data_IF_470324196238
#
_entry.id   IF_470324196238
#
_cell.length_a   1.000
_cell.length_b   1.000
_cell.length_c   1.000
_cell.angle_alpha   90.00
_cell.angle_beta   90.00
_cell.angle_gamma   90.00
#
_symmetry.space_group_name_H-M   'P 1'
#
loop_
_entity.id
_entity.type
_entity.pdbx_description
1 polymer ?
#
# COMPACT_ATOMS: atom_id res chain seq x y z
N UNK A 1 14.34 8.66 -14.58
CA UNK A 1 14.48 9.65 -13.58
C UNK A 1 15.55 8.61 -12.01
N UNK A 2 16.61 8.80 -11.28
CA UNK A 2 17.35 8.29 -10.49
C UNK A 2 17.11 8.75 -9.16
N UNK A 3 15.73 8.92 -8.52
CA UNK A 3 15.25 9.21 -7.64
C UNK A 3 15.02 8.05 -6.52
N UNK A 4 15.27 7.74 -5.16
CA UNK A 4 15.23 6.75 -4.68
C UNK A 4 14.23 7.66 -3.25
N UNK A 5 14.17 6.50 -2.59
CA UNK A 5 12.83 6.65 -1.51
C UNK A 5 13.40 7.64 -0.19
N UNK A 6 12.23 8.82 -0.05
CA UNK A 6 12.76 9.97 0.36
C UNK A 6 13.24 11.58 -0.12
N UNK A 7 13.94 10.95 -1.45
CA UNK A 7 13.84 12.32 -1.94
C UNK A 7 12.70 13.21 -2.72
N UNK A 8 12.89 14.24 -2.79
CA UNK A 8 11.84 15.18 -3.30
C UNK A 8 11.57 15.89 -4.81
N UNK A 9 10.41 15.50 -5.06
CA UNK A 9 9.87 15.44 -6.56
C UNK A 9 9.04 15.91 -6.72
N UNK A 10 8.98 17.20 -7.89
CA UNK A 10 7.67 18.08 -8.54
C UNK A 10 6.99 16.68 -9.22
N UNK A 11 5.43 16.86 -9.34
CA UNK A 11 4.79 16.28 -9.94
C UNK A 11 4.57 17.16 -11.60
N UNK A 12 5.23 17.13 -12.86
CA UNK A 12 4.69 18.00 -14.21
C UNK A 12 3.50 18.68 -13.99
N UNK A 13 3.40 19.55 -14.72
CA UNK A 13 2.00 20.19 -15.58
C UNK A 13 1.51 19.05 -16.13
N UNK A 14 -0.18 19.55 -15.85
CA UNK A 14 -1.00 19.01 -16.82
C UNK A 14 -0.53 18.76 -18.20
N UNK A 15 -0.16 19.88 -18.91
CA UNK A 15 0.11 19.79 -19.93
C UNK A 15 1.12 18.95 -20.68
N UNK A 16 2.31 19.13 -19.58
CA UNK A 16 3.60 18.04 -19.95
C UNK A 16 3.46 16.81 -20.06
N UNK A 17 2.32 16.50 -19.31
CA UNK A 17 2.17 15.10 -18.82
C UNK A 17 1.04 14.36 -19.94
N UNK A 18 0.24 15.36 -20.47
CA UNK A 18 -0.88 14.89 -21.43
C UNK A 18 0.26 14.92 -22.84
N UNK A 19 1.17 15.35 -23.14
CA UNK A 19 2.29 15.21 -23.94
C UNK A 19 2.67 13.81 -23.90
N UNK A 20 3.19 13.64 -22.73
CA UNK A 20 3.47 11.99 -22.43
C UNK A 20 2.25 10.81 -23.08
N UNK A 21 1.11 11.14 -22.97
CA UNK A 21 0.34 10.16 -23.02
C UNK A 21 0.06 9.26 -24.48
N UNK A 22 -0.34 8.66 -24.76
CA UNK A 22 -1.19 8.09 -26.06
C UNK A 22 -2.43 8.58 -25.95
N UNK A 23 -3.48 8.28 -27.10
CA UNK A 23 -4.89 8.49 -27.26
C UNK A 23 -5.43 7.47 -26.02
N UNK A 24 -5.20 6.89 -25.48
CA UNK A 24 -5.54 5.88 -24.37
C UNK A 24 -5.39 6.63 -23.07
N UNK A 25 -4.51 7.55 -22.68
CA UNK A 25 -4.33 8.33 -21.77
C UNK A 25 -3.01 7.27 -21.01
N UNK A 26 -2.52 6.64 -21.59
CA UNK A 26 -1.51 6.06 -21.40
C UNK A 26 0.39 5.84 -21.91
N UNK A 27 0.98 5.72 -20.46
CA UNK A 27 2.43 5.67 -21.05
C UNK A 27 3.46 4.89 -20.63
N UNK A 28 3.63 3.34 -21.54
CA UNK A 28 4.31 2.62 -21.47
C UNK A 28 3.09 1.10 -20.89
N UNK A 29 2.18 1.43 -21.72
CA UNK A 29 0.50 0.57 -21.00
C UNK A 29 0.16 1.14 -19.62
N UNK A 30 1.08 2.19 -18.72
CA UNK A 30 0.64 2.59 -17.66
C UNK A 30 -0.59 3.70 -17.52
N UNK A 31 -1.63 3.49 -16.75
CA UNK A 31 -2.82 3.94 -17.38
C UNK A 31 -2.47 5.47 -16.24
N UNK A 32 -2.94 6.77 -16.68
CA UNK A 32 -2.60 8.07 -15.85
C UNK A 32 -4.09 8.02 -15.68
N UNK A 33 -4.28 8.14 -14.34
CA UNK A 33 -5.80 8.31 -14.22
C UNK A 33 -6.29 9.78 -13.59
N UNK A 34 -7.21 10.12 -14.38
CA UNK A 34 -8.25 11.32 -14.08
C UNK A 34 -8.08 12.04 -12.66
N UNK A 35 -7.96 11.51 -11.34
CA UNK A 35 -7.76 11.55 -10.39
C UNK A 35 -6.59 11.95 -9.63
N UNK A 36 -4.97 11.84 -10.73
CA UNK A 36 -3.97 12.38 -10.78
C UNK A 36 -3.52 13.49 -11.50
N UNK A 37 -4.52 14.34 -11.59
CA UNK A 37 -4.32 15.79 -12.48
C UNK A 37 -4.39 16.37 -10.73
N UNK A 38 -5.62 16.12 -10.21
CA UNK A 38 -5.08 16.75 -8.88
C UNK A 38 -3.80 17.35 -8.24
N UNK A 39 -2.62 16.68 -8.66
CA UNK A 39 -1.05 16.79 -7.97
C UNK A 39 -0.55 17.25 -9.32
N UNK A 40 -0.65 17.80 -9.89
CA UNK A 40 0.41 18.26 -11.29
C UNK A 40 0.40 19.89 -10.05
N UNK A 41 1.83 20.04 -10.55
CA UNK A 41 2.56 21.05 -10.35
C UNK A 41 2.57 21.29 -8.69
N UNK A 42 2.22 19.97 -7.98
CA UNK A 42 3.07 19.67 -6.31
C UNK A 42 3.78 18.98 -6.50
N UNK A 43 4.55 19.50 -4.93
CA UNK A 43 5.47 18.35 -4.90
C UNK A 43 5.34 17.46 -3.91
N UNK A 44 6.31 16.60 -3.89
CA UNK A 44 5.82 15.35 -2.90
C UNK A 44 7.27 14.92 -2.66
N UNK A 45 7.63 13.67 -1.51
CA UNK A 45 8.43 12.77 -1.08
C UNK A 45 8.27 11.70 -1.92
N UNK A 46 9.28 10.75 -2.37
CA UNK A 46 9.10 9.71 -2.98
C UNK A 46 8.85 8.87 -1.52
N UNK A 47 7.79 7.84 -1.76
CA UNK A 47 7.42 7.02 -0.76
C UNK A 47 8.89 5.78 -1.06
N UNK A 48 8.23 5.24 -1.93
CA UNK A 48 8.80 4.03 -2.32
C UNK A 48 9.16 4.09 -3.70
N UNK A 49 10.42 3.70 -4.39
CA UNK A 49 10.76 3.31 -5.91
C UNK A 49 9.68 1.91 -6.31
N UNK A 50 8.81 2.13 -6.59
CA UNK A 50 7.80 0.66 -7.48
C UNK A 50 8.75 0.09 -8.57
N UNK A 51 9.71 -0.34 -8.73
CA UNK A 51 10.58 -1.27 -9.25
C UNK A 51 10.07 -2.69 -10.05
N UNK A 52 9.19 -2.54 -8.64
CA UNK A 52 8.61 -4.36 -8.59
C UNK A 52 7.14 -3.86 -7.82
N UNK A 53 6.34 -4.99 -8.10
CA UNK A 53 4.79 -4.95 -7.59
C UNK A 53 4.09 -6.44 -7.57
N UNK A 54 3.14 -7.07 -6.93
CA UNK A 54 2.32 -8.18 -7.15
C UNK A 54 1.26 -8.07 -7.91
N UNK A 55 1.39 -9.41 -8.22
CA UNK A 55 0.45 -9.84 -9.44
C UNK A 55 -1.48 -9.90 -8.66
N UNK A 56 -2.11 -9.23 -8.79
CA UNK A 56 -3.40 -9.41 -8.01
C UNK A 56 -4.51 -9.57 -8.94
N UNK A 57 -4.60 -9.98 -10.25
CA UNK A 57 -5.51 -9.69 -11.30
C UNK A 57 -5.28 -11.21 -11.72
N UNK A 58 -4.09 -11.85 -12.28
CA UNK A 58 -4.31 -13.21 -12.32
C UNK A 58 -4.83 -14.58 -11.05
N UNK A 59 -4.44 -14.01 -10.59
CA UNK A 59 -4.87 -15.13 -8.67
C UNK A 59 -3.34 -15.80 -8.34
N UNK A 60 -2.55 -15.74 -9.22
CA UNK A 60 -1.02 -16.41 -8.81
C UNK A 60 -0.52 -15.41 -7.80
N UNK A 61 -0.38 -14.41 -7.49
CA UNK A 61 -0.09 -13.41 -6.75
C UNK A 61 1.75 -13.56 -6.27
N UNK A 62 2.07 -13.70 -7.53
CA UNK A 62 4.04 -13.62 -7.51
C UNK A 62 4.07 -12.56 -8.21
N UNK A 63 5.55 -11.97 -8.00
CA UNK A 63 6.31 -10.85 -8.13
C UNK A 63 5.98 -10.63 -9.96
N UNK A 64 6.10 -9.40 -9.98
CA UNK A 64 5.92 -8.07 -11.60
C UNK A 64 6.82 -7.30 -11.08
N UNK A 65 8.00 -7.15 -12.58
CA UNK A 65 8.46 -5.97 -12.24
C UNK A 65 7.81 -5.11 -13.12
N UNK A 66 8.02 -3.57 -12.64
CA UNK A 66 7.79 -2.53 -13.56
C UNK A 66 9.00 -1.48 -13.61
N UNK A 67 9.00 -1.36 -14.76
CA UNK A 67 10.00 0.01 -15.30
C UNK A 67 9.78 1.61 -14.96
N UNK A 68 10.74 2.29 -14.10
CA UNK A 68 10.46 3.51 -14.00
C UNK A 68 9.56 4.10 -13.43
N UNK A 69 8.90 3.04 -12.11
CA UNK A 69 7.47 2.96 -11.21
C UNK A 69 8.32 3.99 -9.94
N UNK A 70 7.28 4.90 -9.32
CA UNK A 70 7.55 5.37 -7.71
C UNK A 70 6.07 5.49 -7.28
N UNK A 71 5.91 5.58 -6.01
CA UNK A 71 5.01 6.27 -5.45
C UNK A 71 5.01 6.83 -4.64
N UNK A 72 4.53 8.04 -4.50
CA UNK A 72 4.86 9.41 -3.84
C UNK A 72 3.45 9.59 -2.02
N UNK A 73 3.07 8.38 -1.89
CA UNK A 73 2.19 8.39 -0.79
C UNK A 73 0.65 8.68 -1.10
N UNK A 74 0.31 9.13 -2.61
CA UNK A 74 -1.18 9.11 -2.98
C UNK A 74 -1.91 8.07 -3.76
N UNK A 75 -2.88 8.15 -2.93
CA UNK A 75 -4.04 6.95 -3.18
C UNK A 75 -5.09 7.33 -4.47
N UNK A 76 -5.52 6.61 -5.11
CA UNK A 76 -6.78 6.78 -5.74
C UNK A 76 -8.28 6.85 -5.27
N UNK A 77 -8.52 7.91 -5.41
CA UNK A 77 -10.15 8.08 -4.58
C UNK A 77 -11.59 7.20 -5.30
N UNK A 78 -11.27 6.41 -6.11
CA UNK A 78 -12.13 6.07 -6.78
C UNK A 78 -13.11 6.61 -7.57
N UNK A 79 -13.09 8.00 -7.58
CA UNK A 79 -14.22 8.69 -8.00
C UNK A 79 -14.42 8.22 -9.71
N UNK A 80 -13.76 8.43 -10.41
CA UNK A 80 -14.27 7.80 -11.60
C UNK A 80 -14.56 6.55 -11.89
N UNK A 81 -14.40 5.39 -10.91
CA UNK A 81 -14.42 4.24 -11.02
C UNK A 81 -15.91 3.66 -9.90
N UNK A 82 -16.74 4.35 -10.32
CA UNK A 82 -18.06 4.10 -9.92
C UNK A 82 -18.02 4.17 -7.92
N UNK A 83 -17.43 5.04 -7.91
CA UNK A 83 -16.88 4.99 -6.24
C UNK A 83 -16.26 3.85 -5.65
N UNK A 84 -15.20 3.45 -6.28
CA UNK A 84 -14.44 2.24 -6.09
C UNK A 84 -13.67 2.83 -4.50
N UNK A 85 -14.01 1.89 -3.25
CA UNK A 85 -13.13 2.48 -1.90
C UNK A 85 -11.89 1.17 -1.74
N UNK A 86 -10.94 0.69 -2.81
CA UNK A 86 -9.93 0.05 -2.70
C UNK A 86 -8.42 0.88 -1.99
N UNK A 87 -8.87 2.42 -2.24
CA UNK A 87 -7.60 2.96 -1.70
C UNK A 87 -6.07 2.83 -2.47
N UNK A 88 -6.05 2.37 -3.76
CA UNK A 88 -5.08 1.48 -3.88
C UNK A 88 -3.63 2.87 -4.72
N UNK A 89 -2.98 2.79 -3.73
CA UNK A 89 -1.52 3.64 -3.59
C UNK A 89 -1.28 3.73 -5.68
N UNK A 90 -1.36 4.98 -6.01
CA UNK A 90 -1.16 5.90 -7.42
C UNK A 90 0.63 5.22 -7.58
N UNK A 91 0.82 4.80 -9.06
CA UNK A 91 1.71 4.55 -9.58
C UNK A 91 2.06 5.40 -10.61
N UNK A 92 3.66 5.97 -10.43
CA UNK A 92 3.77 7.42 -11.29
C UNK A 92 5.07 6.66 -12.25
N UNK A 93 5.38 7.30 -13.41
CA UNK A 93 6.31 7.15 -14.33
C UNK A 93 7.29 8.26 -13.95
N UNK A 94 8.73 7.90 -14.31
CA UNK A 94 9.43 8.97 -13.63
C UNK A 94 9.36 10.31 -14.95
N UNK A 95 9.07 9.79 -16.20
CA UNK A 95 8.45 10.99 -17.28
C UNK A 95 7.78 11.86 -16.40
N UNK A 96 6.97 11.36 -15.48
CA UNK A 96 6.10 12.48 -15.26
C UNK A 96 6.72 13.11 -13.73
N UNK A 97 7.48 13.08 -13.72
CA UNK A 97 8.27 13.56 -12.27
C UNK A 97 9.42 14.26 -12.52
N UNK A 98 9.78 15.56 -11.90
CA UNK A 98 10.96 16.20 -11.58
C UNK A 98 11.63 16.20 -10.45
N UNK A 99 12.84 15.98 -10.04
CA UNK A 99 13.46 15.97 -9.08
C UNK A 99 14.14 17.48 -9.00
N UNK A 100 13.33 17.88 -7.49
CA UNK A 100 13.63 19.05 -7.03
C UNK A 100 14.26 19.17 -5.60
N UNK A 101 14.72 20.48 -4.83
CA UNK A 101 15.37 20.38 -3.86
C UNK A 101 14.58 20.50 -2.71
N UNK A 102 14.16 20.01 -1.71
CA UNK A 102 12.91 20.28 -0.84
C UNK A 102 11.80 20.26 -1.03
N UNK A 103 10.78 20.55 0.21
CA UNK A 103 9.32 21.15 -0.05
C UNK A 103 9.52 22.14 -1.12
N UNK A 104 7.92 22.53 -1.30
CA UNK A 104 8.11 24.25 -2.06
C UNK A 104 7.96 25.15 -0.72
N UNK A 105 9.27 25.97 -1.23
CA UNK A 105 9.25 26.92 -0.03
C UNK A 105 8.07 28.31 -0.39
N UNK A 106 7.40 28.53 0.36
CA UNK A 106 6.49 29.29 0.16
C UNK A 106 6.94 30.86 -0.11
N UNK A 107 7.78 31.01 -0.94
CA UNK A 107 7.97 32.34 -1.66
C UNK A 107 6.84 32.79 -2.12
N UNK A 108 5.96 33.63 -1.42
CA UNK A 108 4.75 34.44 -2.41
C UNK A 108 5.50 35.31 -2.97
N UNK A 109 5.38 34.77 -4.59
CA UNK A 109 5.99 35.11 -5.52
C UNK A 109 4.64 35.43 -6.71
N UNK A 110 4.00 36.82 -6.90
CA UNK A 110 2.96 37.19 -7.37
C UNK A 110 2.87 36.47 -8.94
N UNK A 111 1.59 35.88 -9.08
CA UNK A 111 1.51 34.69 -10.53
C UNK A 111 1.95 35.68 -11.46
N UNK A 112 3.57 35.53 -11.74
CA UNK A 112 3.50 36.33 -13.67
C UNK A 112 3.43 35.32 -14.01
N UNK A 113 2.36 35.29 -14.98
CA UNK A 113 2.17 34.22 -16.18
C UNK A 113 3.49 34.12 -17.26
N UNK A 114 3.86 32.87 -16.96
CA UNK A 114 4.85 32.92 -17.64
C UNK A 114 4.16 32.30 -19.15
N UNK A 115 4.36 33.57 -20.13
CA UNK A 115 4.21 33.54 -21.48
C UNK A 115 5.28 32.40 -21.85
N UNK A 116 4.78 31.15 -22.47
CA UNK A 116 5.28 30.12 -22.98
C UNK A 116 6.03 30.41 -24.05
N UNK A 117 7.27 30.36 -24.20
CA UNK A 117 8.55 30.52 -24.87
C UNK A 117 7.86 29.47 -26.11
N UNK A 118 7.88 29.95 -27.09
CA UNK A 118 7.54 29.65 -28.67
C UNK A 118 8.83 29.18 -29.26
N UNK A 119 8.96 27.48 -28.94
CA UNK A 119 9.47 26.38 -29.66
C UNK A 119 8.56 25.96 -29.52
N UNK A 120 8.00 25.60 -31.07
CA UNK A 120 6.88 25.27 -31.80
C UNK A 120 6.87 23.44 -31.35
N UNK A 121 6.10 23.99 -30.22
CA UNK A 121 6.14 22.07 -30.00
C UNK A 121 4.39 21.41 -30.41
N UNK A 122 4.85 19.95 -30.73
CA UNK A 122 4.09 19.41 -31.58
C UNK A 122 2.37 19.31 -30.67
N UNK A 123 1.30 19.25 -31.22
CA UNK A 123 -0.19 19.16 -30.46
C UNK A 123 -0.08 18.32 -29.24
N UNK A 124 -0.52 18.52 -28.22
CA UNK A 124 -0.81 16.98 -27.40
C UNK A 124 -1.35 16.03 -27.42
N UNK A 125 -0.85 14.86 -28.09
CA UNK A 125 -1.86 13.40 -28.47
C UNK A 125 -2.66 12.98 -27.94
N UNK A 126 -2.86 13.56 -26.30
CA UNK A 126 -3.78 13.02 -25.50
C UNK A 126 -4.56 14.35 -25.13
N UNK A 127 -6.01 14.15 -24.99
CA UNK A 127 -6.81 15.17 -23.93
C UNK A 127 -6.94 15.19 -22.98
N UNK A 128 -7.52 15.54 -21.88
CA UNK A 128 -8.25 15.16 -20.73
C UNK A 128 -9.34 14.46 -20.84
N UNK A 129 -9.76 14.75 -21.89
CA UNK A 129 -11.38 13.97 -22.18
C UNK A 129 -11.18 12.52 -22.69
N UNK A 130 -9.74 11.84 -23.23
CA UNK A 130 -9.43 10.80 -24.12
C UNK A 130 -8.61 10.21 -22.47
N UNK A 131 -7.95 10.95 -21.31
CA UNK A 131 -7.98 10.13 -20.14
C UNK A 131 -9.52 9.60 -19.58
N UNK A 132 -10.36 10.78 -19.66
CA UNK A 132 -11.62 10.44 -18.93
C UNK A 132 -12.22 9.63 -19.69
N UNK A 133 -12.24 9.35 -20.88
CA UNK A 133 -13.12 8.53 -22.04
C UNK A 133 -12.41 6.90 -21.57
N UNK A 134 -10.94 6.62 -21.45
CA UNK A 134 -10.26 5.47 -21.00
C UNK A 134 -10.15 5.39 -19.95
N UNK A 135 -11.15 5.88 -18.94
CA UNK A 135 -11.83 4.96 -17.81
C UNK A 135 -12.50 3.66 -17.56
N UNK A 136 -13.21 3.57 -19.07
CA UNK A 136 -14.56 2.51 -19.49
C UNK A 136 -14.54 2.16 -20.36
N UNK A 137 -13.78 0.82 -20.51
CA UNK A 137 -14.75 0.13 -21.92
C UNK A 137 -16.10 -0.23 -21.74
N UNK A 138 -16.52 -0.38 -22.93
CA UNK A 138 -18.16 -0.33 -23.24
C UNK A 138 -17.83 -2.25 -23.99
N UNK A 139 -18.06 -3.22 -23.18
CA UNK A 139 -18.23 -4.33 -23.28
C UNK A 139 -19.52 -4.66 -24.18
N UNK A 140 -19.15 -5.90 -25.28
CA UNK A 140 -20.24 -6.37 -26.49
C UNK A 140 -22.22 -6.37 -25.79
N UNK A 141 -21.91 -6.66 -24.60
CA UNK A 141 -23.10 -6.63 -23.43
C UNK A 141 -23.36 -5.40 -22.63
N UNK A 142 -23.17 -4.28 -23.55
CA UNK A 142 -23.31 -3.13 -22.28
C UNK A 142 -22.95 -2.79 -20.85
N UNK A 143 -22.44 -4.05 -20.28
CA UNK A 143 -21.67 -3.71 -18.72
C UNK A 143 -20.53 -2.87 -18.75
N UNK A 144 -20.55 -2.12 -18.31
CA UNK A 144 -19.59 -0.88 -18.01
C UNK A 144 -18.34 -1.31 -17.51
N UNK A 145 -17.25 -2.00 -17.62
CA UNK A 145 -16.32 -2.27 -16.97
C UNK A 145 -15.28 -0.99 -17.12
N UNK A 146 -14.55 -1.16 -15.81
CA UNK A 146 -13.72 0.02 -15.06
C UNK A 146 -12.36 -0.34 -15.97
N UNK A 147 -11.38 0.53 -16.66
CA UNK A 147 -9.85 0.35 -16.92
C UNK A 147 -9.20 1.15 -15.82
N UNK A 148 -8.42 0.98 -14.90
CA UNK A 148 -8.13 2.01 -13.97
C UNK A 148 -6.34 1.14 -13.99
N UNK A 149 -5.04 1.77 -13.15
CA UNK A 149 -3.54 1.17 -12.91
C UNK A 149 -3.91 -0.31 -12.38
N UNK A 150 -4.77 -1.02 -11.46
CA UNK A 150 -5.41 -2.26 -10.85
C UNK A 150 -5.71 -2.92 -11.66
N UNK A 151 -6.57 -2.89 -12.74
CA UNK A 151 -7.07 -4.04 -13.47
C UNK A 151 -5.68 -4.06 -14.36
N UNK A 152 -5.04 -3.29 -15.15
CA UNK A 152 -4.55 -2.92 -16.30
C UNK A 152 -2.47 -3.56 -16.24
N UNK A 153 -2.26 -3.63 -14.58
CA UNK A 153 -1.18 -4.54 -14.03
C UNK A 153 -0.31 -5.22 -14.91
N UNK A 154 -1.25 -6.54 -15.57
CA UNK A 154 -0.58 -7.23 -16.51
C UNK A 154 -0.08 -6.79 -18.10
N UNK A 155 -0.54 -5.62 -18.02
CA UNK A 155 0.12 -5.20 -19.57
C UNK A 155 1.31 -3.94 -19.44
N UNK A 156 1.21 -3.37 -18.02
CA UNK A 156 2.41 -2.57 -18.10
C UNK A 156 3.75 -3.31 -17.22
N UNK A 157 3.28 -4.41 -16.82
CA UNK A 157 4.38 -4.91 -15.74
C UNK A 157 4.51 -6.53 -16.40
N UNK A 158 5.74 -6.46 -16.21
CA UNK A 158 6.75 -8.27 -16.60
C UNK A 158 6.54 -9.87 -15.41
N UNK A 159 6.53 -10.34 -15.66
CA UNK A 159 6.72 -11.73 -15.04
C UNK A 159 7.94 -11.18 -14.16
N UNK A 160 8.22 -11.42 -12.57
CA UNK A 160 9.56 -11.26 -11.55
C UNK A 160 9.60 -12.67 -10.77
N UNK A 161 10.47 -13.25 -11.17
CA UNK A 161 10.72 -14.65 -10.92
C UNK A 161 11.54 -13.83 -9.25
N UNK A 162 10.96 -15.22 -8.20
CA UNK A 162 11.36 -14.69 -6.66
C UNK A 162 12.72 -14.99 -6.57
N UNK A 163 13.46 -15.85 -7.38
CA UNK A 163 15.03 -16.18 -7.34
C UNK A 163 15.74 -14.44 -8.05
N UNK A 164 15.31 -13.88 -8.71
CA UNK A 164 15.80 -12.68 -8.93
C UNK A 164 16.96 -11.87 -7.94
N UNK A 165 17.71 -12.29 -7.49
CA UNK A 165 18.16 -11.18 -6.69
C UNK A 165 18.61 -9.93 -6.60
N UNK A 166 18.35 -9.56 -8.06
CA UNK A 166 18.58 -7.85 -8.37
C UNK A 166 17.12 -7.11 -7.77
N UNK A 167 16.23 -7.83 -7.43
CA UNK A 167 14.91 -7.17 -6.84
C UNK A 167 15.64 -6.92 -5.23
N UNK A 168 16.37 -7.66 -4.60
CA UNK A 168 16.71 -7.72 -3.25
C UNK A 168 17.45 -6.13 -2.80
N UNK A 169 18.65 -6.44 -3.76
CA UNK A 169 19.62 -5.03 -4.30
C UNK A 169 18.86 -3.93 -4.58
N UNK A 170 17.67 -4.18 -5.31
CA UNK A 170 17.35 -2.53 -5.67
C UNK A 170 16.23 -2.27 -4.76
N UNK A 171 15.77 -3.26 -3.79
CA UNK A 171 14.96 -2.75 -2.53
C UNK A 171 16.10 -2.28 -1.31
N UNK A 172 16.91 -2.11 -1.18
CA UNK A 172 18.37 -1.95 -0.49
C UNK A 172 18.83 -0.41 -1.29
N UNK A 173 19.00 -0.25 -2.53
CA UNK A 173 19.84 0.42 -2.79
C UNK A 173 18.58 1.70 -3.32
N UNK A 174 17.34 1.30 -3.66
CA UNK A 174 16.26 1.91 -3.78
C UNK A 174 16.09 3.10 -2.62
N UNK A 175 16.43 3.08 -1.14
CA UNK A 175 16.29 3.17 -0.33
C UNK A 175 14.46 2.89 0.43
N UNK A 176 13.69 1.30 -0.94
CA UNK A 176 12.41 1.19 0.23
C UNK A 176 12.71 0.02 1.48
N UNK A 177 13.49 -0.39 1.99
CA UNK A 177 14.20 -0.84 2.69
C UNK A 177 15.51 -1.31 3.17
N UNK A 178 15.82 -1.34 4.46
CA UNK A 178 16.85 -1.30 5.22
C UNK A 178 17.56 -2.86 4.94
N UNK A 179 18.80 -3.14 5.80
CA UNK A 179 19.15 -4.19 5.23
C UNK A 179 18.87 -5.33 6.50
N UNK A 180 18.04 -4.65 8.24
CA UNK A 180 17.95 -5.00 8.83
C UNK A 180 16.61 -6.07 8.54
N UNK A 181 16.00 -5.04 7.75
CA UNK A 181 14.65 -5.65 7.35
C UNK A 181 14.89 -6.47 6.54
N UNK A 182 15.25 -6.26 5.61
CA UNK A 182 15.76 -7.69 4.70
C UNK A 182 16.26 -8.60 5.20
N UNK A 183 17.24 -9.19 6.02
CA UNK A 183 17.54 -10.05 6.81
C UNK A 183 16.75 -10.06 7.77
N UNK A 184 15.84 -9.69 8.03
CA UNK A 184 14.65 -10.41 8.54
C UNK A 184 13.86 -11.37 8.31
N UNK A 185 13.57 -10.62 6.92
CA UNK A 185 12.36 -11.33 6.01
C UNK A 185 13.24 -12.53 5.78
N UNK A 186 14.55 -12.52 5.04
CA UNK A 186 15.15 -14.07 4.56
C UNK A 186 15.15 -14.81 5.72
N UNK A 187 15.60 -14.20 7.49
CA UNK A 187 15.82 -15.48 8.28
C UNK A 187 14.09 -15.82 8.10
N UNK A 188 13.28 -15.10 8.75
CA UNK A 188 12.16 -15.71 8.39
C UNK A 188 11.90 -16.50 7.76
N UNK A 189 12.25 -16.39 5.93
CA UNK A 189 11.67 -17.70 5.18
C UNK A 189 12.48 -18.95 5.38
N UNK A 190 14.04 -19.05 5.36
CA UNK A 190 14.59 -19.46 5.53
C UNK A 190 14.58 -20.32 6.61
N UNK A 191 14.03 -19.97 8.12
CA UNK A 191 13.48 -20.55 8.83
C UNK A 191 12.26 -21.17 8.67
N UNK A 192 11.22 -20.55 8.11
CA UNK A 192 10.11 -21.13 7.39
C UNK A 192 10.01 -22.81 6.94
N UNK A 193 10.73 -22.85 5.58
CA UNK A 193 11.74 -23.56 4.77
C UNK A 193 12.78 -24.73 5.80
N UNK A 194 13.21 -23.95 6.23
CA UNK A 194 14.59 -25.38 6.59
C UNK A 194 13.79 -25.84 7.68
N UNK A 195 12.99 -25.29 8.98
CA UNK A 195 12.40 -26.19 9.61
C UNK A 195 11.03 -26.87 9.38
N UNK A 196 10.95 -26.96 7.83
CA UNK A 196 9.20 -27.30 7.63
C UNK A 196 8.02 -26.89 8.32
N UNK A 197 8.21 -25.47 8.87
CA UNK A 197 7.43 -24.91 9.52
C UNK A 197 5.89 -24.61 8.93
N UNK A 198 6.08 -25.08 7.71
CA UNK A 198 4.75 -25.15 6.71
C UNK A 198 4.11 -26.56 6.68
N UNK A 199 4.62 -27.30 7.16
CA UNK A 199 4.32 -28.82 7.07
C UNK A 199 2.93 -28.99 8.46
N UNK A 200 1.84 -29.32 8.22
CA UNK A 200 1.53 -29.59 9.08
C UNK A 200 1.50 -30.84 10.32
N UNK A 201 2.08 -31.84 9.64
CA UNK A 201 2.81 -33.19 10.01
C UNK A 201 3.84 -32.62 10.99
N UNK A 202 5.10 -31.89 10.34
CA UNK A 202 6.33 -31.37 11.08
C UNK A 202 6.80 -30.63 11.49
N UNK A 203 5.64 -29.48 11.33
CA UNK A 203 6.06 -28.33 11.16
C UNK A 203 5.39 -27.80 13.02
N UNK A 204 4.96 -28.38 13.69
CA UNK A 204 4.59 -28.08 15.02
C UNK A 204 5.47 -27.84 15.90
N UNK A 205 6.09 -28.57 16.08
CA UNK A 205 7.25 -28.37 17.49
C UNK A 205 8.30 -26.77 16.68
N UNK A 206 9.07 -26.56 15.39
CA UNK A 206 9.55 -25.16 14.74
C UNK A 206 8.10 -23.92 15.27
N UNK A 207 7.12 -24.26 14.82
CA UNK A 207 5.83 -23.19 15.19
C UNK A 207 5.68 -22.89 16.86
N UNK A 208 6.21 -24.04 17.12
CA UNK A 208 5.63 -23.88 19.28
C UNK A 208 7.56 -22.99 19.45
N UNK A 209 8.46 -23.45 18.67
CA UNK A 209 9.63 -22.98 19.33
C UNK A 209 9.71 -21.29 18.83
N UNK A 210 9.19 -21.03 17.37
CA UNK A 210 9.09 -19.66 17.05
C UNK A 210 8.54 -18.96 17.82
N UNK A 211 7.21 -19.26 18.37
CA UNK A 211 6.39 -18.39 19.47
C UNK A 211 7.14 -18.16 20.44
N UNK A 212 8.02 -19.50 21.06
CA UNK A 212 8.22 -19.19 22.62
C UNK A 212 9.48 -18.41 22.23
N UNK A 213 10.39 -17.89 21.22
CA UNK A 213 11.32 -16.47 21.17
C UNK A 213 10.51 -15.81 20.91
N UNK A 214 9.38 -15.47 20.25
CA UNK A 214 8.85 -14.13 20.03
C UNK A 214 8.54 -13.60 21.44
N UNK A 215 7.70 -14.42 21.53
CA UNK A 215 7.16 -14.04 22.89
C UNK A 215 8.04 -13.32 24.07
N UNK A 216 9.25 -14.26 24.10
CA UNK A 216 10.26 -13.20 24.72
C UNK A 216 10.82 -11.90 24.36
N UNK A 217 11.08 -12.01 22.92
CA UNK A 217 11.48 -11.01 22.15
C UNK A 217 10.64 -9.72 21.92
N UNK A 218 9.00 -10.11 22.67
CA UNK A 218 8.08 -9.01 21.84
C UNK A 218 7.46 -8.64 20.42
N UNK A 219 7.57 -9.67 20.05
CA UNK A 219 7.65 -10.31 18.42
C UNK A 219 6.59 -10.82 18.17
N UNK A 220 6.86 -11.20 16.31
CA UNK A 220 5.33 -11.31 16.09
C UNK A 220 5.11 -13.00 16.04
N UNK A 221 3.99 -13.66 16.59
CA UNK A 221 3.92 -14.97 16.18
C UNK A 221 3.76 -15.40 15.10
N UNK A 222 3.99 -16.78 14.74
CA UNK A 222 3.95 -17.51 13.57
C UNK A 222 2.76 -17.33 12.74
N UNK A 223 3.40 -16.61 11.82
CA UNK A 223 2.21 -15.76 11.13
C UNK A 223 1.02 -16.60 9.98
N UNK A 224 1.59 -17.93 9.98
CA UNK A 224 1.01 -18.82 9.51
C UNK A 224 0.20 -20.33 9.72
N UNK A 225 -0.80 -19.88 11.29
CA UNK A 225 -1.89 -20.46 11.50
C UNK A 225 -2.64 -20.89 11.17
N UNK A 226 -3.43 -21.99 11.65
CA UNK A 226 -4.73 -22.60 10.48
C UNK A 226 -6.04 -21.58 11.57
N UNK A 227 -6.72 -21.38 10.60
CA UNK A 227 -8.43 -21.51 11.03
C UNK A 227 -9.15 -22.66 12.02
N UNK A 228 -9.86 -22.44 12.72
CA UNK A 228 -10.56 -23.43 13.32
C UNK A 228 -11.79 -24.26 12.69
N UNK A 229 -12.43 -23.59 11.62
CA UNK A 229 -14.29 -24.01 11.15
C UNK A 229 -13.54 -24.81 10.03
N UNK A 230 -14.04 -25.79 9.73
CA UNK A 230 -13.83 -26.72 8.24
C UNK A 230 -14.62 -25.80 7.28
N UNK A 231 -14.06 -26.06 6.35
CA UNK A 231 -14.43 -25.41 5.04
C UNK A 231 -15.81 -25.56 4.68
N UNK A 232 -16.46 -25.05 4.01
CA UNK A 232 -17.98 -24.48 3.69
C UNK A 232 -18.95 -24.43 4.90
N UNK A 233 -18.52 -24.80 6.09
CA UNK A 233 -19.36 -24.09 7.37
C UNK A 233 -19.03 -22.58 7.40
N UNK A 234 -20.47 -22.16 7.83
CA UNK A 234 -20.70 -20.63 8.18
C UNK A 234 -19.36 -20.17 9.06
N UNK A 235 -18.79 -19.05 8.25
CA UNK A 235 -18.09 -18.08 9.86
C UNK A 235 -19.37 -17.25 10.33
N UNK A 236 -18.66 -16.97 11.80
CA UNK A 236 -19.36 -16.00 12.28
C UNK A 236 -19.31 -15.04 11.64
N UNK A 237 -20.25 -14.03 12.00
CA UNK A 237 -20.41 -12.55 11.64
C UNK A 237 -20.59 -11.97 12.66
N UNK A 238 -19.75 -10.38 13.01
CA UNK A 238 -20.65 -9.26 13.56
C UNK A 238 -20.01 -8.52 13.26
N UNK A 239 -21.07 -7.39 13.12
CA UNK A 239 -21.12 -6.25 12.20
C UNK A 239 -20.78 -4.95 14.19
N UNK A 240 -20.21 -4.25 14.23
CA UNK A 240 -19.90 -3.15 15.17
C UNK A 240 -20.74 -1.80 15.03
N UNK A 241 -20.64 -1.67 13.39
CA UNK A 241 -21.30 -0.48 12.68
C UNK A 241 -19.84 0.67 12.21
N UNK A 242 -18.84 0.91 12.15
CA UNK A 242 -17.89 1.15 12.13
C UNK A 242 -18.20 2.03 11.50
N UNK A 243 -17.70 3.88 11.56
CA UNK A 243 -17.35 4.24 10.77
C UNK A 243 -16.09 5.22 10.59
N UNK A 244 -15.49 5.83 9.54
CA UNK A 244 -14.70 6.79 9.32
C UNK A 244 -14.09 7.58 10.69
N UNK A 245 -13.25 7.28 11.33
CA UNK A 245 -13.10 8.19 12.37
C UNK A 245 -12.49 7.27 13.75
N UNK A 246 -13.49 6.00 13.77
CA UNK A 246 -14.19 5.13 15.00
C UNK A 246 -12.31 4.38 15.77
N UNK A 247 -11.83 4.48 16.48
CA UNK A 247 -11.40 4.15 17.30
C UNK A 247 -11.46 2.34 17.13
N UNK A 248 -10.22 1.70 17.00
CA UNK A 248 -10.61 0.39 17.42
C UNK A 248 -9.54 -0.43 18.32
N UNK A 249 -9.41 -1.62 18.66
CA UNK A 249 -8.14 -2.56 18.69
C UNK A 249 -8.55 -3.52 17.83
N UNK A 250 -7.17 -4.15 17.24
CA UNK A 250 -7.44 -5.60 16.40
C UNK A 250 -7.66 -6.69 17.25
N UNK A 251 -8.26 -7.16 17.66
CA UNK A 251 -8.27 -8.63 18.18
C UNK A 251 -6.94 -9.28 18.35
N UNK A 252 -7.02 -10.02 19.11
CA UNK A 252 -5.45 -11.20 19.38
C UNK A 252 -5.47 -12.16 18.13
N UNK A 253 -4.19 -12.75 17.80
CA UNK A 253 -4.38 -13.51 16.58
C UNK A 253 -5.51 -14.85 17.00
N UNK A 254 -5.19 -15.69 18.16
CA UNK A 254 -6.11 -16.47 18.51
C UNK A 254 -7.55 -16.55 18.73
N UNK A 255 -8.16 -14.96 18.92
CA UNK A 255 -9.55 -14.70 18.70
C UNK A 255 -9.70 -14.79 17.33
N UNK A 256 -9.00 -13.91 16.61
CA UNK A 256 -9.11 -14.07 15.12
C UNK A 256 -9.27 -15.66 14.54
N UNK A 257 -8.13 -16.19 14.63
CA UNK A 257 -8.13 -17.43 14.02
C UNK A 257 -9.17 -18.24 14.29
N UNK A 258 -9.91 -18.09 15.88
CA UNK A 258 -11.66 -18.69 16.04
C UNK A 258 -12.77 -18.68 14.92
N UNK A 259 -11.95 -16.93 14.46
CA UNK A 259 -13.32 -16.95 13.53
C UNK A 259 -13.21 -17.35 11.40
N UNK A 260 -11.88 -18.08 11.74
CA UNK A 260 -11.20 -18.40 10.09
C UNK A 260 -11.74 -19.84 9.50
N UNK A 261 -12.04 -20.44 8.88
CA UNK A 261 -12.05 -21.17 8.40
C UNK A 261 -10.82 -21.96 8.26
N UNK A 262 -10.45 -23.42 7.94
CA UNK A 262 -9.06 -23.79 7.60
C UNK A 262 -8.31 -23.43 6.62
N UNK A 263 -8.63 -22.36 5.61
CA UNK A 263 -8.20 -21.21 4.46
C UNK A 263 -7.97 -20.34 4.91
N UNK A 264 -8.11 -19.96 6.16
CA UNK A 264 -8.09 -18.85 6.87
C UNK A 264 -8.92 -17.61 5.93
N UNK A 265 -10.09 -17.96 5.47
CA UNK A 265 -11.27 -17.12 5.38
C UNK A 265 -12.13 -16.52 6.07
N UNK A 266 -12.80 -15.37 6.20
CA UNK A 266 -13.81 -15.48 6.67
C UNK A 266 -15.13 -14.39 6.06
N UNK A 267 -16.10 -15.39 5.79
CA UNK A 267 -16.71 -14.22 4.45
C UNK A 267 -16.72 -14.30 3.58
N UNK A 268 -15.26 -15.13 2.83
CA UNK A 268 -14.84 -14.68 1.36
C UNK A 268 -13.63 -13.32 1.43
N UNK A 269 -13.41 -13.09 2.42
CA UNK A 269 -12.26 -11.90 3.04
C UNK A 269 -11.41 -12.96 3.72
N UNK A 270 -10.34 -13.16 2.84
CA UNK A 270 -8.92 -14.02 3.26
C UNK A 270 -8.10 -12.87 4.60
N UNK A 271 -7.22 -13.85 6.09
CA UNK A 271 -6.65 -13.50 6.73
C UNK A 271 -5.43 -13.56 6.44
N UNK A 272 -4.63 -12.85 5.60
CA UNK A 272 -2.75 -13.15 5.33
C UNK A 272 -1.98 -12.88 5.89
N UNK A 273 -1.19 -13.79 6.26
CA UNK A 273 -0.07 -13.46 7.22
C UNK A 273 0.63 -12.22 7.58
N UNK A 274 0.53 -11.11 6.31
CA UNK A 274 0.62 -9.62 6.69
C UNK A 274 -0.32 -9.21 7.46
N UNK A 275 -1.65 -9.56 7.98
CA UNK A 275 -2.29 -9.14 9.00
C UNK A 275 -1.78 -9.20 10.47
N UNK A 276 -0.95 -10.44 10.91
CA UNK A 276 -0.40 -10.32 12.23
C UNK A 276 0.11 -9.61 12.49
N UNK A 277 0.94 -8.78 11.88
CA UNK A 277 1.57 -7.45 13.23
C UNK A 277 1.09 -6.25 13.48
N UNK A 278 -0.17 -6.99 12.80
CA UNK A 278 -1.13 -5.27 13.53
C UNK A 278 -2.31 -5.90 14.71
N UNK A 279 -1.84 -7.96 14.86
CA UNK A 279 -3.29 -7.72 15.99
C UNK A 279 -3.15 -7.11 17.41
N UNK A 280 -3.90 -7.50 17.74
CA UNK A 280 -3.27 -6.64 19.41
C UNK A 280 -3.75 -5.15 19.52
N UNK A 281 -3.00 -4.05 18.66
CA UNK A 281 -3.08 -2.98 18.29
C UNK A 281 -4.04 -2.18 17.84
N UNK A 282 -3.86 -1.11 18.07
CA UNK A 282 -5.43 0.24 18.62
C UNK A 282 -4.67 0.89 16.92
N UNK A 283 -5.97 1.17 16.54
CA UNK A 283 -5.89 1.84 14.96
C UNK A 283 -7.00 3.01 14.93
N UNK A 284 -7.19 3.59 13.98
CA UNK A 284 -8.39 4.58 13.86
C UNK A 284 -9.08 3.72 12.10
N UNK A 285 -10.21 3.58 12.27
CA UNK A 285 -10.95 3.31 11.18
C UNK A 285 -10.91 4.47 9.76
N UNK A 286 -10.44 3.91 8.81
CA UNK A 286 -10.24 5.33 7.97
C UNK A 286 -11.29 5.13 6.81
N UNK A 287 -11.35 3.75 6.62
CA UNK A 287 -12.42 3.99 5.12
C UNK A 287 -13.60 2.48 5.74
N UNK A 288 -14.78 2.68 5.23
CA UNK A 288 -15.34 1.12 5.22
C UNK A 288 -15.66 1.01 3.62
N UNK A 289 -15.42 0.00 3.22
CA UNK A 289 -15.42 -0.74 1.49
C UNK A 289 -16.57 -1.66 1.72
N UNK A 290 -17.36 -0.91 0.83
CA UNK A 290 -18.54 -1.32 0.35
C UNK A 290 -18.51 -2.18 -1.31
N UNK A 291 -18.08 -1.88 -1.91
CA UNK A 291 -17.98 -1.89 -3.28
C UNK A 291 -16.21 -1.68 -3.41
N UNK A 292 -16.20 -2.13 -4.65
CA UNK A 292 -14.65 -2.42 -5.03
C UNK A 292 -14.72 -2.45 -6.66
N UNK A 293 -13.71 -2.10 -7.30
CA UNK A 293 -13.24 -2.56 -8.76
C UNK A 293 -12.74 -4.15 -8.90
N UNK A 294 -13.32 -4.81 -9.22
CA UNK A 294 -12.46 -6.48 -9.28
C UNK A 294 -11.81 -6.49 -10.40
N UNK A 295 -10.47 -6.50 -9.85
CA UNK A 295 -9.17 -6.44 -10.77
C UNK A 295 -8.96 -7.40 -11.90
N UNK A 296 -9.52 -8.49 -11.83
CA UNK A 296 -9.43 -9.39 -12.97
C UNK A 296 -10.33 -9.51 -14.04
N UNK A 297 -12.01 -8.74 -13.48
CA UNK A 297 -12.43 -8.75 -14.24
C UNK A 297 -13.23 -6.87 -14.88
N UNK A 298 -12.58 -6.08 -14.16
CA UNK A 298 -13.09 -4.58 -14.64
C UNK A 298 -14.62 -4.48 -13.60
N UNK A 299 -14.92 -5.30 -13.08
CA UNK A 299 -16.48 -5.08 -12.78
C UNK A 299 -16.00 -4.25 -11.61
N UNK A 300 -17.65 -3.44 -11.21
CA UNK A 300 -17.67 -3.11 -9.91
C UNK A 300 -18.82 -3.86 -9.14
N UNK A 301 -18.03 -4.41 -8.16
CA UNK A 301 -18.59 -5.28 -7.28
C UNK A 301 -18.84 -4.65 -5.77
N UNK A 302 -19.83 -5.19 -5.29
CA UNK A 302 -20.54 -4.87 -3.78
C UNK A 302 -20.35 -6.32 -3.17
N UNK A 303 -19.53 -5.77 -1.78
CA UNK A 303 -19.44 -6.79 -1.05
C UNK A 303 -20.73 -7.25 -0.10
N UNK A 304 -21.15 -8.62 0.29
CA UNK A 304 -22.09 -8.91 1.02
C UNK A 304 -21.83 -8.87 2.20
N UNK A 305 -20.38 -8.62 2.90
CA UNK A 305 -20.24 -8.48 3.75
C UNK A 305 -18.91 -7.40 3.92
N UNK A 306 -19.47 -6.33 4.20
CA UNK A 306 -18.35 -5.44 4.11
C UNK A 306 -17.18 -5.31 4.93
N UNK A 307 -15.83 -4.62 4.05
CA UNK A 307 -14.79 -4.62 5.21
C UNK A 307 -14.13 -3.26 5.66
N UNK A 308 -13.40 -3.02 6.20
CA UNK A 308 -12.72 -1.82 6.58
C UNK A 308 -11.52 -1.86 6.40
N UNK A 309 -10.99 -0.35 6.46
CA UNK A 309 -9.28 0.08 6.53
C UNK A 309 -9.26 0.64 7.08
N UNK A 310 -8.03 0.56 8.07
CA UNK A 310 -7.44 1.09 9.10
C UNK A 310 -6.28 2.23 8.56
N UNK A 311 -6.26 3.69 9.36
CA UNK A 311 -5.27 4.13 8.72
C UNK A 311 -3.97 3.50 9.64
N UNK A 312 -3.18 4.33 8.42
CA UNK A 312 -1.12 3.47 8.47
C UNK A 312 -0.95 1.96 8.37
N UNK A 313 -2.05 1.23 8.22
CA UNK A 313 -2.49 -0.18 8.23
C UNK A 313 -1.97 -0.61 6.58
N UNK A 314 -1.22 -1.36 5.93
CA UNK A 314 -0.85 -1.71 4.66
C UNK A 314 0.28 -3.17 4.61
N UNK A 315 -0.21 -3.41 3.64
CA UNK A 315 1.07 -4.93 3.66
C UNK A 315 2.22 -4.55 3.82
N UNK A 316 3.30 -5.26 4.16
CA UNK A 316 4.71 -4.56 4.37
C UNK A 316 5.23 -5.77 3.71
N UNK A 317 4.93 -6.97 2.56
CA UNK A 317 5.30 -8.27 1.79
C UNK A 317 6.37 -8.27 2.75
N UNK A 318 6.93 -8.48 4.31
CA UNK A 318 7.36 -9.70 5.02
C UNK A 318 7.36 -11.00 4.99
N UNK A 319 5.92 -11.44 4.96
CA UNK A 319 5.73 -12.74 5.16
C UNK A 319 5.06 -13.23 3.29
N UNK A 320 5.70 -12.33 2.35
CA UNK A 320 4.71 -12.72 1.45
C UNK A 320 5.28 -13.74 0.22
N UNK A 321 5.84 -14.49 0.24
CA UNK A 321 6.29 -15.70 -0.92
C UNK A 321 6.88 -15.28 -1.67
N UNK A 322 6.64 -15.64 -2.71
CA UNK A 322 7.41 -15.15 -3.99
C UNK A 322 6.96 -13.76 -4.03
N UNK A 323 6.80 -12.77 -3.63
CA UNK A 323 6.90 -11.11 -3.59
C UNK A 323 7.14 -10.71 -2.47
N UNK A 324 8.04 -11.04 -1.71
CA UNK A 324 9.02 -10.10 -0.65
C UNK A 324 9.33 -8.33 -0.82
N UNK A 325 9.32 -8.21 -0.11
CA UNK A 325 9.47 -6.42 -0.03
C UNK A 325 8.60 -5.66 -1.34
N UNK A 326 7.54 -6.08 -1.87
CA UNK A 326 6.94 -5.55 -2.89
C UNK A 326 6.74 -4.05 -2.34
N UNK A 327 6.75 -2.63 -3.16
CA UNK A 327 6.47 -1.76 -2.52
C UNK A 327 4.83 -1.27 -2.53
N UNK A 328 4.25 -2.13 -3.07
CA UNK A 328 3.01 -1.70 -3.52
C UNK A 328 1.91 -1.43 -2.41
N UNK A 329 1.84 -1.77 -0.98
CA UNK A 329 1.70 -1.46 0.32
C UNK A 329 0.03 -1.18 0.02
N UNK A 330 -0.71 -2.44 -0.36
CA UNK A 330 -2.04 -2.16 -0.79
C UNK A 330 -2.38 -2.15 1.05
N UNK A 331 -3.74 -1.35 1.18
CA UNK A 331 -4.25 -1.65 2.23
C UNK A 331 -4.46 -2.96 2.68
N UNK A 332 -4.93 -3.12 3.73
CA UNK A 332 -5.42 -4.71 4.51
C UNK A 332 -6.76 -4.32 4.40
N UNK A 333 -7.85 -5.22 4.42
CA UNK A 333 -9.13 -5.21 4.65
C UNK A 333 -9.30 -6.00 5.60
N UNK A 334 -10.00 -5.44 7.09
CA UNK A 334 -10.40 -6.04 8.22
C UNK A 334 -12.03 -6.25 8.06
N UNK A 335 -12.22 -6.75 8.47
CA UNK A 335 -13.69 -7.77 9.31
C UNK A 335 -14.12 -6.89 10.81
N UNK A 336 -15.20 -6.31 10.72
CA UNK A 336 -15.48 -5.89 12.22
C UNK A 336 -15.78 -7.02 13.25
N UNK A 337 -15.62 -8.20 12.94
CA UNK A 337 -15.76 -9.13 13.62
C UNK A 337 -14.07 -9.30 14.26
N UNK A 338 -13.43 -8.91 13.43
CA UNK A 338 -11.89 -9.30 13.97
C UNK A 338 -11.41 -7.77 14.74
N UNK A 339 -11.99 -7.06 14.73
CA UNK A 339 -12.13 -6.02 15.54
C UNK A 339 -12.92 -5.74 16.48
N UNK A 340 -12.48 -4.82 17.65
CA UNK A 340 -13.42 -4.16 18.79
C UNK A 340 -13.12 -2.83 18.99
N UNK A 341 -14.36 -1.71 19.69
CA UNK A 341 -14.27 -0.41 20.10
C UNK A 341 -13.28 -0.51 21.08
N UNK A 342 -12.57 1.03 20.45
CA UNK A 342 -11.25 1.40 21.58
C UNK A 342 -11.97 2.25 22.25
N UNK A 343 -11.70 2.34 23.39
CA UNK A 343 -12.09 3.78 24.37
C UNK A 343 -10.61 4.42 24.20
N UNK A 344 -10.39 6.19 24.06
CA UNK A 344 -9.23 6.75 24.09
C UNK A 344 -8.45 6.45 25.36
N UNK A 345 -9.51 6.11 26.71
CA UNK A 345 -8.54 5.62 27.96
C UNK A 345 -7.43 4.78 27.84
N UNK A 346 -7.81 3.77 26.74
CA UNK A 346 -6.84 2.59 26.59
C UNK A 346 -5.59 2.88 25.76
N UNK A 347 -4.97 3.73 26.24
CA UNK A 347 -3.24 4.10 25.66
C UNK A 347 -2.86 3.32 27.12
N UNK A 348 -1.84 2.50 26.64
CA UNK A 348 -0.68 2.06 27.86
C UNK A 348 0.56 2.63 27.94
N UNK A 349 0.50 3.27 28.77
CA UNK A 349 1.39 3.93 30.23
C UNK A 349 2.91 3.85 29.02
N UNK A 350 3.20 4.72 28.25
CA UNK A 350 4.73 4.49 27.97
C UNK A 350 5.18 5.37 28.86
N UNK A 351 6.43 4.61 30.02
CA UNK A 351 7.09 5.44 30.65
C UNK A 351 7.52 6.34 30.15
N UNK A 352 7.97 7.49 29.88
CA UNK A 352 8.37 8.84 28.97
C UNK A 352 9.90 8.58 30.18
N UNK A 353 10.95 7.62 30.27
CA UNK A 353 12.16 7.55 31.05
C UNK A 353 13.16 9.06 30.16
N UNK A 354 12.65 10.22 30.21
CA UNK A 354 13.68 11.15 31.06
C UNK A 354 15.20 11.44 29.51
N UNK A 355 14.36 12.16 29.06
CA UNK A 355 15.26 12.78 27.34
C UNK A 355 14.91 14.30 27.57
N UNK A 356 14.79 15.46 28.66
CA UNK A 356 14.57 16.27 28.40
C UNK A 356 14.96 17.33 29.44
N UNK A 357 16.70 17.28 29.81
CA UNK A 357 17.06 18.73 30.49
C UNK A 357 18.56 18.88 29.70
N UNK A 358 18.13 20.26 29.00
CA UNK A 358 19.56 20.34 28.41
C UNK A 358 19.10 21.71 27.35
N UNK A 359 18.44 22.72 27.66
CA UNK A 359 18.39 23.70 26.74
C UNK A 359 17.19 24.85 27.49
N UNK A 360 17.88 25.57 28.50
CA UNK A 360 17.58 26.60 28.81
C UNK A 360 18.77 27.08 30.03
N UNK A 361 19.43 28.08 29.68
CA UNK A 361 20.17 28.87 30.33
C UNK A 361 21.39 29.15 29.91
N UNK A 362 21.05 30.36 28.75
CA UNK A 362 22.36 31.15 28.21
C UNK A 362 21.53 32.81 27.42
N UNK A 363 21.28 33.05 28.42
CA UNK A 363 20.69 34.62 27.97
C UNK A 363 20.16 35.39 29.57
N UNK A 364 22.06 36.07 29.74
CA UNK A 364 21.74 37.05 30.93
C UNK A 364 23.03 37.27 31.45
N UNK A 365 23.80 38.45 30.53
CA UNK A 365 24.92 39.19 31.62
C UNK A 365 25.52 39.91 30.43
N UNK A 366 25.19 41.30 30.01
CA UNK A 366 25.47 42.23 29.86
C UNK A 366 25.35 43.42 30.84
N UNK A 367 26.82 43.73 31.50
CA UNK A 367 26.94 44.66 32.79
C UNK A 367 27.42 46.18 32.27
N UNK A 368 26.81 47.58 32.21
CA UNK A 368 27.65 48.54 31.61
C UNK A 368 29.02 49.10 32.67
N UNK A 369 28.99 49.49 31.69
CA UNK A 369 30.25 50.59 32.74
C UNK A 369 30.00 52.03 31.66
#
# INVERSE_FOLDING_TARGET
MKACAGDWVEVLSKEDILRTLDKNGRLDELPFMPQMFKYCGQRFRVYRRAYKTCDTVSGHYAGRRLQDGYHLNLRCDGQAYGGCQAGCLLFWKGAWLKPVDGPAQVQYVPKRVHSPSAEAASPPRCTESDVLGATKRHGAGGDAKYSCQATELLNYTKPLSWWDARQYVDSYRSGNRTLPEIARGFLYLFYYYGTLAFSDRWGHPARWLYNRIQAITGGIPFPRLRGTIPVGQPTPRRDLGLRPGDLVRVKSYEEILATLDVKLSNRGLSFDAELVPFCGKVFRVSTCVERFVDEKTGKLRRMNTPAVILEGVSCKALYSGQRMFCPRSIHLWWREIWLERASVEARPKVTLSSIQAGASATAEHVHPT
#
